data_IF_853859406164
#
_entry.id   IF_853859406164
#
_cell.length_a   1.000
_cell.length_b   1.000
_cell.length_c   1.000
_cell.angle_alpha   90.00
_cell.angle_beta   90.00
_cell.angle_gamma   90.00
#
_symmetry.space_group_name_H-M   'P 1'
#
loop_
_entity.id
_entity.type
_entity.pdbx_description
1 polymer ?
#
# COMPACT_ATOMS: atom_id res chain seq x y z
N UNK A 1 -4.36 3.14 7.96
CA UNK A 1 -4.32 4.85 8.60
C UNK A 1 -5.17 5.19 7.51
N UNK A 2 -5.92 6.73 8.15
CA UNK A 2 -6.54 7.49 7.62
C UNK A 2 -5.79 8.25 6.99
N UNK A 3 -6.06 9.61 5.97
CA UNK A 3 -5.61 11.01 5.34
C UNK A 3 -5.39 11.87 6.94
N UNK A 4 -6.70 11.91 7.51
CA UNK A 4 -5.84 12.70 8.51
C UNK A 4 -4.61 12.32 9.47
N UNK A 5 -4.70 10.91 9.66
CA UNK A 5 -3.23 10.34 10.63
C UNK A 5 -2.14 10.51 9.61
N UNK A 6 -2.33 10.19 8.68
CA UNK A 6 -1.01 10.62 7.53
C UNK A 6 -0.24 11.98 7.39
N UNK A 7 -1.72 13.13 7.51
CA UNK A 7 -1.08 14.64 7.38
C UNK A 7 -0.42 14.85 8.50
N UNK A 8 -0.94 13.84 9.87
CA UNK A 8 -0.33 14.57 10.99
C UNK A 8 1.43 13.82 11.00
N UNK A 9 1.32 12.07 10.77
CA UNK A 9 2.25 11.35 10.74
C UNK A 9 3.60 12.05 10.06
N UNK A 10 3.19 12.56 8.74
CA UNK A 10 4.49 13.06 7.76
C UNK A 10 4.63 14.40 7.82
N UNK A 11 3.86 15.38 8.89
CA UNK A 11 3.63 17.07 8.32
C UNK A 11 3.31 17.40 7.28
N UNK A 12 2.39 16.52 6.52
CA UNK A 12 2.34 17.42 5.37
C UNK A 12 0.97 17.58 5.28
N UNK A 13 0.55 18.62 4.62
CA UNK A 13 -0.66 19.36 4.58
C UNK A 13 -1.57 18.07 3.49
N UNK A 14 -3.26 17.78 3.71
CA UNK A 14 -4.29 16.98 3.69
C UNK A 14 -4.30 16.95 2.57
N UNK A 15 -3.98 17.97 1.45
CA UNK A 15 -4.11 18.66 -0.06
C UNK A 15 -2.87 17.26 -0.76
N UNK A 16 -1.41 17.66 -0.06
CA UNK A 16 -0.33 16.84 -0.22
C UNK A 16 -0.34 15.64 -0.42
N UNK A 17 -1.44 14.82 0.83
CA UNK A 17 -1.27 13.61 1.53
C UNK A 17 -2.19 12.94 -0.01
N UNK A 18 -3.66 13.51 -0.12
CA UNK A 18 -4.00 13.32 -1.07
C UNK A 18 -3.36 13.00 -2.39
N UNK A 19 -2.66 14.19 -2.74
CA UNK A 19 -2.08 13.69 -3.87
C UNK A 19 -1.31 12.50 -3.88
N UNK A 20 -0.47 12.23 -3.17
CA UNK A 20 -0.01 11.01 -2.98
C UNK A 20 -0.17 9.29 -2.76
N UNK A 21 -1.63 9.63 -2.31
CA UNK A 21 -2.27 8.76 -2.00
C UNK A 21 -2.81 8.35 -3.33
N UNK A 22 -3.12 9.37 -4.38
CA UNK A 22 -4.06 8.88 -5.42
C UNK A 22 -2.91 8.54 -6.24
N UNK A 23 -1.74 8.73 -6.52
CA UNK A 23 -0.60 8.53 -7.10
C UNK A 23 -0.32 7.11 -6.98
N UNK A 24 -0.35 6.39 -5.62
CA UNK A 24 0.15 5.29 -5.11
C UNK A 24 -0.85 3.87 -5.39
N UNK A 25 -2.01 4.82 -5.12
CA UNK A 25 -2.85 3.91 -5.82
C UNK A 25 -3.34 3.97 -6.76
N UNK A 26 -2.80 4.91 -8.21
CA UNK A 26 -2.94 4.55 -9.19
C UNK A 26 -1.60 3.32 -9.60
N UNK A 27 -0.56 3.21 -9.37
CA UNK A 27 0.46 2.09 -9.40
C UNK A 27 0.11 1.07 -8.56
N UNK A 28 -1.00 1.00 -7.96
CA UNK A 28 -1.01 -0.43 -6.85
C UNK A 28 0.18 -0.89 -5.67
N UNK A 29 0.71 0.87 -5.35
CA UNK A 29 1.10 0.43 -4.24
C UNK A 29 0.36 0.62 -2.51
N UNK A 30 -0.91 1.09 -3.04
CA UNK A 30 -1.14 1.70 -1.61
C UNK A 30 -2.94 1.12 -2.38
N UNK A 31 -3.78 0.35 -1.02
CA UNK A 31 -4.82 0.05 -1.66
C UNK A 31 -5.88 1.00 -0.69
N UNK A 32 -7.22 1.64 -1.11
CA UNK A 32 -8.12 2.16 -0.36
C UNK A 32 -9.00 1.04 0.09
N UNK A 33 -8.93 1.23 1.78
CA UNK A 33 -10.55 0.03 2.60
C UNK A 33 -11.50 1.08 3.44
N UNK A 34 -12.55 0.69 2.80
CA UNK A 34 -13.91 1.59 3.36
C UNK A 34 -13.87 0.66 4.81
N UNK A 35 -13.58 1.54 5.80
CA UNK A 35 -14.08 1.25 7.07
C UNK A 35 -15.30 1.79 7.59
N UNK A 36 -16.25 1.38 8.34
CA UNK A 36 -17.18 1.35 9.28
C UNK A 36 -16.54 2.38 10.29
N UNK A 37 -17.07 3.67 10.64
CA UNK A 37 -16.91 4.37 12.32
C UNK A 37 -18.04 3.63 13.15
N UNK A 38 -17.58 4.07 14.48
CA UNK A 38 -18.68 4.02 15.36
C UNK A 38 -20.39 4.69 15.02
N UNK A 39 -20.03 5.82 14.35
CA UNK A 39 -21.09 6.42 14.11
C UNK A 39 -22.17 6.42 12.59
N UNK A 40 -21.38 5.37 12.16
CA UNK A 40 -22.66 4.94 10.52
C UNK A 40 -21.32 5.66 9.50
N UNK A 41 -20.35 6.66 9.87
CA UNK A 41 -19.39 7.46 9.03
C UNK A 41 -18.42 6.55 8.51
N UNK A 42 -18.22 5.99 6.54
CA UNK A 42 -17.08 5.47 6.06
C UNK A 42 -16.30 6.35 6.27
N UNK A 43 -14.83 6.14 6.86
CA UNK A 43 -13.72 6.66 6.27
C UNK A 43 -12.69 5.43 5.77
N UNK A 44 -12.09 6.41 4.71
CA UNK A 44 -11.13 5.45 4.24
C UNK A 44 -9.84 5.31 5.01
N UNK A 45 -9.25 4.10 4.83
CA UNK A 45 -7.81 4.00 5.50
C UNK A 45 -7.45 3.00 4.34
N UNK A 46 -6.17 3.26 4.43
CA UNK A 46 -4.99 3.49 3.47
C UNK A 46 -4.04 2.35 3.69
N UNK A 47 -3.76 0.91 3.25
CA UNK A 47 -3.36 0.01 3.16
C UNK A 47 -1.90 -0.07 2.13
N UNK A 48 -0.78 -0.16 2.43
CA UNK A 48 0.39 -0.26 2.08
C UNK A 48 0.72 -1.99 1.18
N UNK A 49 1.30 -1.72 -0.15
CA UNK A 49 1.28 -2.92 -0.98
C UNK A 49 2.20 -3.23 -1.00
N UNK A 50 3.42 -1.88 -1.34
CA UNK A 50 4.70 -2.43 -1.34
C UNK A 50 5.28 -2.65 -0.12
N UNK A 51 5.99 -3.62 -0.01
CA UNK A 51 7.33 -4.52 0.81
C UNK A 51 8.31 -4.20 0.73
N UNK A 52 9.04 -3.82 -0.45
CA UNK A 52 10.39 -3.48 -1.23
C UNK A 52 10.41 -2.91 -2.27
N UNK A 53 11.04 -1.50 -2.09
CA UNK A 53 11.46 -0.51 -3.10
C UNK A 53 13.49 -0.52 -2.92
N UNK A 54 14.20 -1.09 -3.67
CA UNK A 54 15.24 -0.96 -4.00
C UNK A 54 15.54 0.07 -4.96
N UNK A 55 16.39 0.93 -4.82
CA UNK A 55 17.12 1.79 -5.96
C UNK A 55 18.67 1.73 -5.73
N UNK A 56 19.15 0.86 -7.11
CA UNK A 56 20.32 1.32 -7.25
C UNK A 56 20.73 2.28 -8.53
N UNK A 57 21.47 3.20 -8.00
CA UNK A 57 22.79 3.85 -9.10
C UNK A 57 24.27 3.32 -8.69
N UNK A 58 24.17 2.91 -10.56
CA UNK A 58 25.63 2.63 -10.91
C UNK A 58 25.62 3.30 -12.25
N UNK A 59 26.97 3.49 -12.60
CA UNK A 59 27.28 3.94 -13.88
C UNK A 59 26.50 5.10 -14.58
N UNK A 60 25.33 5.92 -13.74
CA UNK A 60 24.93 6.86 -14.18
C UNK A 60 23.22 6.19 -14.98
N UNK A 61 22.90 4.69 -14.50
CA UNK A 61 22.09 4.16 -14.82
C UNK A 61 21.37 3.87 -13.62
N UNK A 62 19.90 4.36 -13.72
CA UNK A 62 18.98 3.62 -11.94
C UNK A 62 18.19 1.47 -12.93
N UNK A 63 18.92 1.27 -11.59
CA UNK A 63 17.74 0.02 -11.42
C UNK A 63 17.16 0.13 -10.96
N UNK A 64 15.72 -0.62 -10.77
CA UNK A 64 14.74 -0.33 -9.82
C UNK A 64 14.13 -1.91 -9.48
N UNK A 65 14.24 -2.39 -8.15
CA UNK A 65 13.74 -3.58 -8.02
C UNK A 65 12.12 -3.32 -6.83
N UNK A 66 11.50 -3.68 -7.28
CA UNK A 66 9.59 -3.70 -6.41
C UNK A 66 9.39 -4.79 -6.09
N UNK A 67 9.33 -4.86 -4.76
CA UNK A 67 8.41 -6.15 -4.53
C UNK A 67 7.08 -5.55 -3.56
N UNK A 68 6.33 -6.05 -4.14
CA UNK A 68 4.61 -6.07 -3.53
C UNK A 68 4.22 -7.54 -3.33
N UNK A 69 3.24 -7.55 -2.15
CA UNK A 69 2.72 -8.91 -1.46
C UNK A 69 1.28 -8.47 -1.96
N UNK A 70 1.17 -9.03 -3.28
CA UNK A 70 -0.67 -8.83 -3.80
C UNK A 70 -1.44 -10.02 -2.97
N UNK A 71 -2.47 -9.46 -2.64
CA UNK A 71 -3.70 -10.35 -2.23
C UNK A 71 -3.57 -11.64 -2.52
N UNK A 72 -3.54 -11.23 -4.38
CA UNK A 72 -3.51 -12.84 -4.90
C UNK A 72 -2.74 -14.16 -4.70
N UNK A 73 -1.27 -13.35 -4.58
CA UNK A 73 -0.46 -13.74 -4.18
C UNK A 73 -0.47 -14.75 -2.58
N UNK A 74 -0.81 -13.85 -1.33
CA UNK A 74 -1.43 -13.93 -0.43
C UNK A 74 -2.73 -15.89 -0.30
N UNK A 75 -3.22 -15.58 -1.15
CA UNK A 75 -4.19 -16.11 -1.48
C UNK A 75 -3.73 -17.69 -2.00
N UNK A 76 -2.99 -17.65 -3.35
CA UNK A 76 -2.36 -18.26 -3.88
C UNK A 76 -1.18 -19.29 -2.89
N UNK A 77 -0.73 -18.67 -2.15
CA UNK A 77 0.68 -18.87 -1.53
C UNK A 77 -0.45 -19.88 0.17
N UNK A 78 -1.70 -19.24 0.36
CA UNK A 78 -2.17 -20.12 1.42
C UNK A 78 -2.86 -21.54 1.06
N UNK A 79 -3.55 -20.80 -0.15
CA UNK A 79 -3.79 -22.26 -1.00
C UNK A 79 -2.84 -23.72 -1.60
N UNK A 80 -1.17 -23.24 -1.65
CA UNK A 80 -0.70 -24.48 -1.86
C UNK A 80 -0.30 -24.75 -0.59
N UNK A 81 -0.17 -24.25 0.84
CA UNK A 81 0.27 -24.32 1.93
C UNK A 81 -0.72 -25.54 2.46
N UNK A 82 -2.43 -25.06 2.33
CA UNK A 82 -3.15 -26.11 2.56
C UNK A 82 -2.84 -27.23 1.77
N UNK A 83 -2.83 -27.31 -0.12
CA UNK A 83 -2.76 -28.30 -0.67
C UNK A 83 -1.68 -29.31 0.01
N UNK A 84 -0.27 -28.97 0.11
CA UNK A 84 0.66 -29.35 0.46
C UNK A 84 1.04 -30.01 1.93
N UNK A 85 -0.18 -29.60 2.79
CA UNK A 85 0.07 -29.62 3.77
C UNK A 85 -1.13 -31.35 4.29
N UNK A 86 -1.42 -31.55 3.07
CA UNK A 86 -2.85 -32.69 3.16
C UNK A 86 -1.94 -34.08 2.58
#
# INVERSE_FOLDING_TARGET
MTAPELSSQCEMSKSTVYRRLNKLEEYDLVAAVHVPDADGNHKKQYEAQLDELVVSLSNGEFELNIQTTTRTQEFADAFTNLWEGL
#
